data_IF_277112791625
#
_entry.id   IF_277112791625
#
_cell.length_a   1.000
_cell.length_b   1.000
_cell.length_c   1.000
_cell.angle_alpha   90.00
_cell.angle_beta   90.00
_cell.angle_gamma   90.00
#
_symmetry.space_group_name_H-M   'P 1'
#
loop_
_entity.id
_entity.type
_entity.pdbx_description
1 polymer ?
#
# COMPACT_ATOMS: atom_id res chain seq x y z
N UNK A 1 -17.84 19.44 13.20
CA UNK A 1 -16.88 19.31 13.44
C UNK A 1 -16.45 18.31 11.65
N UNK A 2 -15.44 19.20 11.08
CA UNK A 2 -15.08 19.29 9.68
C UNK A 2 -13.58 18.57 10.41
N UNK A 3 -13.65 17.12 10.63
CA UNK A 3 -12.86 16.47 10.88
C UNK A 3 -12.78 14.85 9.92
N UNK A 4 -13.52 14.72 9.08
CA UNK A 4 -13.45 13.71 8.46
C UNK A 4 -12.92 13.39 6.89
N UNK A 5 -12.47 14.84 6.58
CA UNK A 5 -11.50 14.34 5.39
C UNK A 5 -10.38 14.20 5.52
N UNK A 6 -9.59 14.02 6.49
CA UNK A 6 -8.07 13.45 6.85
C UNK A 6 -8.13 11.99 6.71
N UNK A 7 -9.17 11.16 6.05
CA UNK A 7 -8.92 9.79 6.18
C UNK A 7 -8.70 9.17 4.80
N UNK A 8 -8.77 10.04 3.68
CA UNK A 8 -8.53 9.00 2.42
C UNK A 8 -7.09 8.75 2.22
N UNK A 9 -6.24 9.33 2.74
CA UNK A 9 -4.57 8.85 2.48
C UNK A 9 -4.35 8.02 3.15
N UNK A 10 -5.23 7.77 4.69
CA UNK A 10 -5.23 6.49 4.89
C UNK A 10 -5.83 5.23 4.39
N UNK A 11 -6.97 5.48 3.55
CA UNK A 11 -7.49 4.10 3.01
C UNK A 11 -6.66 3.76 2.11
N UNK A 12 -6.26 4.49 1.17
CA UNK A 12 -4.76 4.70 0.18
C UNK A 12 -3.95 3.65 0.39
N UNK A 13 -3.01 4.39 1.39
CA UNK A 13 -1.54 3.70 2.25
C UNK A 13 -2.72 2.28 2.18
N UNK A 14 -3.49 2.04 3.06
CA UNK A 14 -3.57 0.72 3.72
C UNK A 14 -3.98 -0.25 2.17
N UNK A 15 -4.42 0.16 0.53
CA UNK A 15 -5.09 -0.80 -0.34
C UNK A 15 -3.37 -1.08 -1.23
N UNK A 16 -2.53 0.15 -0.95
CA UNK A 16 -1.51 -0.07 -0.94
C UNK A 16 -0.08 -1.03 -0.34
N UNK A 17 -0.30 -1.05 0.84
CA UNK A 17 0.08 -1.77 1.46
C UNK A 17 -0.26 -3.24 1.32
N UNK A 18 -1.58 -3.89 0.94
CA UNK A 18 -2.63 -4.81 1.11
C UNK A 18 -2.13 -5.30 -0.58
N UNK A 19 -2.49 -4.77 -1.29
CA UNK A 19 -1.84 -4.75 -2.86
C UNK A 19 -0.37 -5.55 -3.08
N UNK A 20 0.63 -4.85 -2.08
CA UNK A 20 2.17 -4.81 -2.19
C UNK A 20 2.30 -6.42 -1.29
N UNK A 21 1.87 -6.27 -0.27
CA UNK A 21 1.77 -7.76 0.50
C UNK A 21 0.99 -8.80 -0.50
N UNK A 22 0.19 -8.50 -0.88
CA UNK A 22 -0.53 -9.78 -1.65
C UNK A 22 0.66 -9.82 -2.96
N UNK A 23 1.32 -9.15 -3.69
CA UNK A 23 2.09 -8.98 -4.72
C UNK A 23 3.68 -9.48 -4.65
N UNK A 24 4.10 -9.36 -3.14
CA UNK A 24 4.97 -10.03 -2.92
C UNK A 24 4.60 -11.27 -2.66
N UNK A 25 3.51 -12.43 -1.89
CA UNK A 25 3.24 -13.30 -1.62
C UNK A 25 3.34 -14.36 -2.92
N UNK A 26 2.78 -13.51 -4.26
CA UNK A 26 2.74 -14.13 -5.80
C UNK A 26 3.66 -13.84 -6.41
N UNK A 27 5.04 -13.89 -5.58
CA UNK A 27 5.94 -13.32 -6.59
C UNK A 27 6.69 -11.95 -7.79
N UNK A 28 6.03 -11.26 -6.91
CA UNK A 28 5.07 -10.37 -7.67
C UNK A 28 4.12 -10.71 -9.39
N UNK A 29 4.06 -11.41 -9.60
CA UNK A 29 3.13 -12.04 -10.55
C UNK A 29 1.48 -11.18 -10.64
N UNK A 30 0.74 -11.56 -11.46
CA UNK A 30 -0.59 -10.78 -11.32
C UNK A 30 -1.48 -10.92 -10.12
N UNK A 31 -2.51 -9.93 -9.56
CA UNK A 31 -3.62 -10.29 -8.86
C UNK A 31 -4.53 -9.49 -8.78
N UNK A 32 -5.61 -10.38 -7.92
CA UNK A 32 -7.25 -9.54 -7.72
C UNK A 32 -7.05 -8.82 -6.73
N UNK A 33 -7.58 -7.68 -6.77
CA UNK A 33 -7.62 -7.02 -5.23
C UNK A 33 -9.01 -6.30 -5.99
N UNK A 34 -9.94 -6.43 -5.14
CA UNK A 34 -11.31 -5.67 -4.70
C UNK A 34 -11.98 -5.63 -5.79
N UNK A 35 -11.92 -6.58 -6.59
CA UNK A 35 -12.63 -7.18 -8.39
C UNK A 35 -11.66 -6.49 -9.43
N UNK A 36 -10.36 -5.95 -9.06
CA UNK A 36 -9.75 -5.29 -10.33
C UNK A 36 -8.04 -5.72 -10.26
N UNK A 37 -7.62 -5.99 -11.43
CA UNK A 37 -6.45 -6.81 -11.73
C UNK A 37 -5.43 -5.90 -11.59
N UNK A 38 -4.47 -6.62 -10.92
CA UNK A 38 -3.20 -5.47 -10.55
C UNK A 38 -1.86 -6.56 -10.88
N UNK A 39 -0.94 -5.60 -11.86
CA UNK A 39 0.32 -5.77 -11.65
C UNK A 39 1.64 -5.09 -11.73
N UNK A 40 2.88 -5.21 -12.05
CA UNK A 40 3.84 -4.76 -12.04
C UNK A 40 3.86 -3.53 -12.61
N UNK A 41 3.01 -2.60 -13.30
CA UNK A 41 2.77 -1.25 -13.75
C UNK A 41 2.36 -0.58 -12.62
N UNK A 42 0.95 -1.74 -12.02
CA UNK A 42 0.08 -0.69 -10.88
C UNK A 42 0.80 -0.62 -9.14
N UNK A 43 1.86 -1.95 -9.33
CA UNK A 43 2.46 -2.25 -7.99
C UNK A 43 3.82 -0.72 -7.94
N UNK A 44 4.33 -0.36 -8.92
CA UNK A 44 5.14 1.01 -9.03
C UNK A 44 4.44 1.89 -8.54
N UNK A 45 3.08 2.26 -8.48
CA UNK A 45 2.06 3.57 -8.06
C UNK A 45 2.45 2.87 -6.64
N UNK A 46 1.37 2.13 -6.27
CA UNK A 46 1.31 1.43 -4.55
C UNK A 46 2.59 1.38 -3.98
N UNK A 47 3.91 1.41 -4.88
CA UNK A 47 5.11 1.40 -3.94
C UNK A 47 5.14 2.98 -3.62
N UNK A 48 5.39 3.86 -4.87
CA UNK A 48 5.75 4.84 -4.43
C UNK A 48 4.53 6.06 -3.54
N UNK A 49 3.69 5.24 -3.22
CA UNK A 49 2.47 5.83 -2.62
C UNK A 49 2.75 5.40 -1.17
N UNK A 50 3.16 3.94 -0.89
CA UNK A 50 3.74 3.44 0.34
C UNK A 50 4.77 3.95 0.70
N UNK A 51 5.68 3.98 0.12
CA UNK A 51 7.18 4.49 0.36
C UNK A 51 7.04 6.57 0.98
N UNK A 52 6.26 7.04 0.37
CA UNK A 52 5.68 7.89 0.41
C UNK A 52 5.06 8.14 2.06
N UNK A 53 4.37 7.50 2.15
CA UNK A 53 3.79 7.85 3.51
C UNK A 53 4.73 7.07 4.65
N UNK A 54 5.11 6.44 4.39
CA UNK A 54 6.48 5.83 5.59
C UNK A 54 7.19 7.04 5.78
N UNK A 55 7.79 7.31 5.04
CA UNK A 55 9.27 8.85 4.94
C UNK A 55 8.25 10.55 5.44
N UNK A 56 6.79 10.00 4.94
CA UNK A 56 5.99 11.22 5.94
C UNK A 56 5.66 11.13 7.07
N UNK A 57 5.86 10.07 7.26
CA UNK A 57 5.79 9.29 9.10
C UNK A 57 3.63 9.74 9.08
N UNK A 58 3.21 9.17 7.90
CA UNK A 58 1.54 8.56 7.48
C UNK A 58 1.84 6.86 8.10
N UNK A 59 1.08 6.70 8.77
CA UNK A 59 0.93 5.40 9.48
C UNK A 59 0.97 4.29 8.55
N UNK A 60 1.64 3.69 8.30
CA UNK A 60 1.71 2.15 7.53
C UNK A 60 1.35 1.05 8.10
N UNK A 61 0.68 0.18 7.75
CA UNK A 61 0.39 -1.32 8.32
C UNK A 61 1.46 -1.89 8.76
N UNK A 62 1.68 -2.23 9.75
CA UNK A 62 2.67 -3.05 10.76
C UNK A 62 3.59 -4.25 9.50
N UNK A 63 2.42 -4.71 9.06
CA UNK A 63 3.00 -6.08 7.92
C UNK A 63 3.74 -5.27 7.29
N UNK A 64 2.69 -4.44 6.34
CA UNK A 64 4.06 -3.41 5.19
C UNK A 64 4.88 -3.21 6.03
N UNK A 65 4.99 -2.45 7.03
CA UNK A 65 6.75 -2.14 7.59
C UNK A 65 7.83 -2.58 8.03
N UNK A 66 7.41 -4.19 8.39
CA UNK A 66 8.30 -5.26 8.38
C UNK A 66 8.23 -5.80 6.85
N UNK A 67 7.69 -6.01 5.92
CA UNK A 67 7.65 -6.67 5.24
C UNK A 67 8.87 -5.71 3.90
N UNK A 68 9.22 -4.85 4.12
CA UNK A 68 9.08 -3.56 3.22
C UNK A 68 10.35 -2.18 3.76
N UNK A 69 10.27 -2.30 4.84
CA UNK A 69 11.09 -0.92 5.45
C UNK A 69 11.79 -0.80 6.81
N UNK A 70 11.79 -2.66 7.05
CA UNK A 70 12.70 -3.32 8.67
C UNK A 70 13.52 -3.67 7.72
N UNK A 71 14.60 -3.62 8.51
CA UNK A 71 16.16 -3.31 7.91
C UNK A 71 16.95 -4.70 8.43
#
# INVERSE_FOLDING_TARGET
>A
AIVEAMRPEFTEVRDAANILLAAQKADWGPIQYEGELHDRASYRYFWELLRKAHVTGVAVPEAAEVAFFSN
#
